data_IF_404041728438
#
_entry.id   IF_404041728438
#
_cell.length_a   1.000
_cell.length_b   1.000
_cell.length_c   1.000
_cell.angle_alpha   90.00
_cell.angle_beta   90.00
_cell.angle_gamma   90.00
#
_symmetry.space_group_name_H-M   'P 1'
#
loop_
_entity.id
_entity.type
_entity.pdbx_description
1 polymer ?
#
# COMPACT_ATOMS: atom_id res chain seq x y z
N UNK A 1 4.16 1.39 -1.07
CA UNK A 1 3.23 1.23 0.65
C UNK A 1 5.47 0.48 1.25
N UNK A 2 5.37 0.79 2.24
CA UNK A 2 6.85 0.23 2.76
C UNK A 2 6.33 -0.31 3.79
N UNK A 3 5.19 -0.39 4.43
CA UNK A 3 5.11 -1.08 5.70
C UNK A 3 3.53 -1.30 5.91
N UNK A 4 3.21 -2.12 6.10
CA UNK A 4 1.88 -2.59 6.32
C UNK A 4 1.85 -2.50 8.11
N UNK A 5 0.42 -1.57 9.04
CA UNK A 5 0.92 -2.43 10.09
C UNK A 5 0.18 -3.48 10.92
N UNK A 6 0.93 -4.13 11.55
CA UNK A 6 -0.09 -5.74 11.89
C UNK A 6 -1.14 -5.23 12.76
N UNK A 7 -2.13 -5.73 12.67
CA UNK A 7 -3.67 -5.24 13.28
C UNK A 7 -4.38 -4.11 13.10
N UNK A 8 -3.70 -3.23 12.61
CA UNK A 8 -3.93 -1.73 11.49
C UNK A 8 -5.48 -1.90 10.90
N UNK A 9 -6.22 -1.16 10.88
CA UNK A 9 -7.29 -1.24 9.95
C UNK A 9 -6.88 -1.49 8.52
N UNK A 10 -5.81 -1.16 7.96
CA UNK A 10 -5.27 -1.78 6.51
C UNK A 10 -4.69 -3.15 6.25
N UNK A 11 -4.36 -3.68 7.36
CA UNK A 11 -3.79 -5.35 7.68
C UNK A 11 -5.36 -5.85 7.94
N UNK A 12 -6.33 -5.67 8.78
CA UNK A 12 -7.78 -6.45 8.99
C UNK A 12 -8.44 -6.46 7.37
N UNK A 13 -7.90 -4.94 6.56
CA UNK A 13 -9.01 -5.07 5.19
C UNK A 13 -7.97 -6.24 4.13
N UNK A 14 -6.90 -6.05 4.47
CA UNK A 14 -6.20 -7.17 3.60
C UNK A 14 -5.80 -6.83 2.07
N UNK A 15 -6.42 -6.03 1.59
CA UNK A 15 -6.30 -4.93 0.32
C UNK A 15 -4.92 -4.36 0.22
N UNK A 16 -4.57 -4.28 1.53
CA UNK A 16 -3.21 -3.62 1.29
C UNK A 16 -1.86 -4.07 1.70
N UNK A 17 -0.93 -3.91 1.03
CA UNK A 17 0.24 -4.74 0.58
C UNK A 17 1.18 -3.93 0.85
N UNK A 18 2.16 -4.61 1.33
CA UNK A 18 4.21 -4.04 1.24
C UNK A 18 4.44 -4.09 -0.32
N UNK A 19 5.08 -3.39 -0.76
CA UNK A 19 5.17 -2.90 -1.95
C UNK A 19 4.56 -2.17 -3.01
N UNK A 20 3.25 -2.54 -2.79
CA UNK A 20 2.37 -2.04 -3.89
C UNK A 20 2.51 -0.73 -3.96
N UNK A 21 2.18 0.19 -5.07
CA UNK A 21 2.28 1.28 -5.12
C UNK A 21 0.79 2.23 -5.08
N UNK A 22 0.87 2.98 -4.07
CA UNK A 22 -0.54 3.81 -4.18
C UNK A 22 -0.80 4.93 -5.46
N UNK A 23 -1.81 5.28 -5.98
CA UNK A 23 -1.99 5.87 -7.21
C UNK A 23 -3.24 7.08 -6.71
N UNK A 24 -4.04 6.93 -5.69
CA UNK A 24 -4.47 8.15 -5.45
C UNK A 24 -5.19 7.64 -3.98
N UNK A 25 -5.19 8.51 -3.43
CA UNK A 25 -5.89 8.90 -1.94
C UNK A 25 -6.98 9.61 -1.73
N UNK A 26 -8.48 9.36 -1.47
CA UNK A 26 -9.70 10.12 -1.40
C UNK A 26 -9.61 10.75 -2.72
N UNK A 27 -9.58 9.84 -3.96
CA UNK A 27 -9.75 10.62 -5.58
C UNK A 27 -8.69 11.62 -5.63
N UNK A 28 -7.87 11.80 -4.79
CA UNK A 28 -6.32 13.07 -5.40
C UNK A 28 -5.34 12.05 -5.86
N UNK A 29 -5.40 12.05 -7.08
CA UNK A 29 -3.94 11.36 -7.79
C UNK A 29 -2.62 12.03 -6.97
N UNK A 30 -1.94 10.75 -7.13
CA UNK A 30 -0.35 10.73 -6.40
C UNK A 30 0.51 10.47 -7.45
N UNK A 31 0.56 10.48 -8.61
CA UNK A 31 0.93 10.40 -10.13
C UNK A 31 1.95 11.87 -10.20
N UNK A 32 3.11 11.60 -9.52
CA UNK A 32 4.15 12.79 -9.92
C UNK A 32 4.36 13.37 -8.47
N UNK A 33 3.71 12.97 -7.05
CA UNK A 33 3.92 13.16 -5.94
C UNK A 33 4.55 12.90 -5.23
N UNK A 34 5.58 13.73 -4.17
CA UNK A 34 6.43 13.41 -3.39
C UNK A 34 5.96 12.80 -2.54
N UNK A 35 6.58 11.87 -1.89
CA UNK A 35 6.26 10.96 -0.40
C UNK A 35 5.51 11.63 0.62
N UNK A 36 6.20 13.03 0.76
CA UNK A 36 5.48 13.85 1.65
C UNK A 36 4.62 14.52 1.56
N UNK A 37 4.29 14.73 0.49
CA UNK A 37 2.55 14.95 0.09
C UNK A 37 1.22 13.92 0.07
N UNK A 38 1.86 12.76 -0.26
CA UNK A 38 0.88 11.26 0.43
C UNK A 38 0.64 11.39 1.65
N UNK A 39 1.38 11.57 2.52
CA UNK A 39 1.69 11.68 4.48
C UNK A 39 0.74 12.45 4.72
N UNK A 40 1.02 14.37 3.77
CA UNK A 40 0.09 15.11 4.34
C UNK A 40 -1.28 14.97 3.96
N UNK A 41 -1.97 14.22 3.09
CA UNK A 41 -3.35 13.98 2.24
C UNK A 41 -3.72 13.12 3.20
N UNK A 42 -3.15 12.04 4.11
CA UNK A 42 -3.29 10.90 4.43
C UNK A 42 -3.43 11.32 6.41
N UNK A 43 -2.36 12.63 6.85
CA UNK A 43 -2.98 13.21 7.44
C UNK A 43 -3.93 13.89 8.06
N UNK A 44 -4.89 14.60 6.96
CA UNK A 44 -5.78 15.41 6.77
C UNK A 44 -7.08 14.42 6.79
N UNK A 45 -7.14 13.20 6.32
CA UNK A 45 -7.89 12.42 6.41
C UNK A 45 -8.10 11.53 7.53
N UNK A 46 -7.61 11.68 8.26
CA UNK A 46 -7.25 11.27 9.85
C UNK A 46 -9.05 11.22 10.51
N UNK A 47 -9.31 12.30 10.45
CA UNK A 47 -10.64 12.71 11.36
C UNK A 47 -12.14 12.20 10.52
N UNK A 48 -11.91 11.69 9.11
CA UNK A 48 -12.77 11.18 7.78
C UNK A 48 -13.48 10.08 8.38
N UNK A 49 -13.62 9.14 9.17
CA UNK A 49 -13.43 7.82 9.55
C UNK A 49 -13.58 6.29 8.41
N UNK A 50 -13.52 6.92 7.09
CA UNK A 50 -13.08 6.03 6.02
C UNK A 50 -11.89 6.86 5.12
N UNK A 51 -11.02 6.41 4.73
CA UNK A 51 -10.28 6.55 3.23
C UNK A 51 -9.91 5.38 2.71
N UNK A 52 -10.40 5.92 1.12
CA UNK A 52 -10.12 5.28 -0.01
C UNK A 52 -9.14 5.49 -0.68
N UNK A 53 -8.35 4.11 -0.96
CA UNK A 53 -6.89 4.25 -1.69
C UNK A 53 -7.13 3.46 -3.29
N UNK A 54 -6.34 4.14 -3.90
CA UNK A 54 -6.02 2.99 -5.38
C UNK A 54 -4.73 2.89 -5.53
N UNK A 55 -4.51 0.98 -5.23
CA UNK A 55 -3.58 0.78 -5.23
C UNK A 55 -2.87 -0.08 -7.17
N UNK A 56 -2.11 0.10 -6.94
CA UNK A 56 -0.98 -0.26 -8.14
C UNK A 56 -0.15 -2.02 -7.59
N UNK A 57 -0.95 -3.03 -8.06
CA UNK A 57 0.18 -4.24 -7.64
C UNK A 57 1.17 -4.03 -7.97
N UNK A 58 2.30 -3.73 -7.05
CA UNK A 58 3.72 -4.02 -7.76
C UNK A 58 4.00 -5.00 -8.10
N UNK A 59 4.46 -5.28 -9.47
CA UNK A 59 4.53 -6.34 -10.49
C UNK A 59 6.16 -6.78 -10.07
N UNK A 60 6.04 -7.58 -8.67
CA UNK A 60 7.13 -8.31 -8.55
C UNK A 60 6.58 -9.94 -8.72
N UNK A 61 6.86 -10.76 -9.51
CA UNK A 61 7.05 -11.78 -9.87
C UNK A 61 7.43 -12.43 -8.82
N UNK A 62 6.82 -13.27 -7.73
CA UNK A 62 7.84 -13.47 -6.52
C UNK A 62 8.41 -14.42 -7.54
N UNK A 63 9.53 -14.60 -7.28
CA UNK A 63 10.68 -16.03 -8.14
C UNK A 63 10.16 -16.59 -6.68
N UNK A 64 9.45 -18.19 -7.17
CA UNK A 64 9.48 -18.77 -5.89
C UNK A 64 10.57 -19.50 -5.72
N UNK A 65 10.38 -19.42 -4.44
CA UNK A 65 12.01 -19.88 -3.88
C UNK A 65 11.75 -21.40 -2.92
N UNK A 66 11.04 -21.98 -4.39
CA UNK A 66 11.31 -23.84 -4.08
C UNK A 66 11.99 -24.02 -4.13
N UNK A 67 13.14 -24.30 -3.64
CA UNK A 67 14.30 -25.22 -3.46
C UNK A 67 13.67 -26.97 -3.16
N UNK A 68 13.38 -27.22 -4.01
CA UNK A 68 13.30 -28.82 -3.73
C UNK A 68 14.27 -29.25 -3.60
N UNK A 69 14.68 -29.66 -2.21
CA UNK A 69 16.33 -30.60 -2.01
C UNK A 69 16.52 -31.77 -3.13
N UNK A 70 17.57 -30.92 -3.79
CA UNK A 70 18.22 -32.18 -4.69
C UNK A 70 19.21 -32.73 -3.66
N UNK A 71 18.98 -34.32 -3.40
CA UNK A 71 20.34 -35.18 -3.76
C UNK A 71 21.00 -34.93 -2.05
#
# INVERSE_FOLDING_TARGET
>A
VHRVIPGGVAAQEGSIFEGAQVLSINGTALQNSAHCEALRILKKAKGQGMVVVVLQSGNSRKEATEKPGIT
#
